data_IF_563603773634
#
_entry.id   IF_563603773634
#
_cell.length_a   1.000
_cell.length_b   1.000
_cell.length_c   1.000
_cell.angle_alpha   90.00
_cell.angle_beta   90.00
_cell.angle_gamma   90.00
#
_symmetry.space_group_name_H-M   'P 1'
#
loop_
_entity.id
_entity.type
_entity.pdbx_description
1 polymer ?
#
# COMPACT_ATOMS: atom_id res chain seq x y z
N UNK A 1 3.19 10.01 23.05
CA UNK A 1 2.70 9.72 24.30
C UNK A 1 1.83 11.11 24.91
N UNK A 2 1.29 10.99 26.02
CA UNK A 2 0.50 11.90 26.63
C UNK A 2 1.02 13.16 27.14
N UNK A 3 2.05 12.36 27.96
CA UNK A 3 3.16 13.67 28.28
C UNK A 3 4.07 14.64 26.93
N UNK A 4 4.19 14.34 25.99
CA UNK A 4 4.80 14.93 25.04
C UNK A 4 3.32 16.16 24.55
N UNK A 5 2.25 15.33 24.13
CA UNK A 5 1.34 16.25 23.94
C UNK A 5 1.36 17.59 24.83
N UNK A 6 0.46 17.08 25.74
CA UNK A 6 0.89 17.80 27.04
C UNK A 6 1.72 18.99 26.99
N UNK A 7 3.28 18.70 26.79
CA UNK A 7 4.04 19.77 26.52
C UNK A 7 4.67 20.62 25.45
N UNK A 8 4.28 19.91 24.32
CA UNK A 8 3.68 21.32 23.52
C UNK A 8 2.68 21.93 24.00
N UNK A 9 1.42 21.60 24.71
CA UNK A 9 0.06 23.05 24.88
C UNK A 9 0.80 23.32 25.78
N UNK A 10 1.78 23.13 26.80
CA UNK A 10 2.43 23.90 27.84
C UNK A 10 2.83 25.29 27.15
N UNK A 11 3.71 25.24 26.01
CA UNK A 11 4.57 26.21 25.06
C UNK A 11 3.59 27.05 24.69
N UNK A 12 2.15 27.36 24.90
CA UNK A 12 1.05 28.13 24.32
C UNK A 12 0.93 27.88 22.79
N UNK A 13 1.47 26.75 22.41
CA UNK A 13 0.89 26.34 21.20
C UNK A 13 -1.27 26.39 20.98
N UNK A 14 -1.32 27.07 19.73
CA UNK A 14 -2.65 27.01 19.58
C UNK A 14 -2.82 25.19 18.85
N UNK A 15 -4.19 24.63 18.98
CA UNK A 15 -5.04 23.80 18.64
C UNK A 15 -4.27 23.33 17.44
N UNK A 16 -4.15 23.71 15.97
CA UNK A 16 -3.71 23.42 14.87
C UNK A 16 -2.11 23.30 15.09
N UNK A 17 -1.43 23.72 15.93
CA UNK A 17 0.02 23.07 16.23
C UNK A 17 -0.06 22.35 17.09
N UNK A 18 -0.67 21.93 18.01
CA UNK A 18 -0.98 20.84 18.86
C UNK A 18 -1.28 19.54 17.77
N UNK A 19 -2.16 19.76 17.48
CA UNK A 19 -2.78 18.45 16.32
C UNK A 19 -1.27 17.95 15.42
N UNK A 20 -0.75 19.12 14.48
CA UNK A 20 0.79 18.68 13.45
C UNK A 20 1.68 18.24 13.97
N UNK A 21 2.06 19.25 15.23
CA UNK A 21 3.06 18.35 15.97
C UNK A 21 3.07 17.37 17.55
N UNK A 22 2.21 17.41 17.76
CA UNK A 22 1.67 16.24 18.74
C UNK A 22 1.03 15.40 18.22
N UNK A 23 0.23 14.84 17.43
CA UNK A 23 -0.64 14.12 17.17
C UNK A 23 -0.31 13.35 15.91
N UNK A 24 -0.33 14.35 15.05
CA UNK A 24 -0.01 13.46 13.42
C UNK A 24 0.90 12.82 13.44
N UNK A 25 2.59 13.56 13.87
CA UNK A 25 3.62 12.63 13.32
C UNK A 25 3.17 11.18 14.34
N UNK A 26 2.75 11.11 15.34
CA UNK A 26 2.38 9.50 16.19
C UNK A 26 1.87 8.56 15.25
N UNK A 27 0.49 9.27 14.77
CA UNK A 27 -0.20 8.51 13.96
C UNK A 27 0.26 8.20 12.37
N UNK A 28 0.85 9.22 11.66
CA UNK A 28 1.27 8.97 10.37
C UNK A 28 1.95 7.69 9.80
N UNK A 29 3.46 7.49 10.91
CA UNK A 29 4.20 6.15 11.04
C UNK A 29 3.17 5.03 10.64
N UNK A 30 2.04 4.66 11.05
CA UNK A 30 1.51 3.35 11.31
C UNK A 30 -0.05 3.85 9.88
N UNK A 31 -0.22 5.06 9.56
CA UNK A 31 -1.19 5.25 8.84
C UNK A 31 -0.47 4.51 7.14
N UNK A 32 0.90 5.84 7.14
CA UNK A 32 1.62 5.42 6.11
C UNK A 32 1.48 3.73 5.85
N UNK A 33 2.12 3.06 6.87
CA UNK A 33 1.97 1.39 6.86
C UNK A 33 1.03 0.80 6.48
N UNK A 34 -0.10 1.26 6.95
CA UNK A 34 -1.23 0.30 6.66
C UNK A 34 -1.82 1.09 5.34
N UNK A 35 -2.06 2.15 4.79
CA UNK A 35 -2.25 2.15 2.86
C UNK A 35 -1.06 1.93 2.24
N UNK A 36 -0.09 1.24 2.37
CA UNK A 36 0.97 1.14 1.46
C UNK A 36 0.83 -0.65 1.80
N UNK A 37 0.33 -1.25 2.87
CA UNK A 37 -0.48 -2.28 2.68
C UNK A 37 -1.42 -3.10 2.34
N UNK A 38 -2.33 -2.10 2.24
CA UNK A 38 -3.50 -1.94 1.59
C UNK A 38 -3.81 -2.07 0.07
N UNK A 39 -2.66 -0.97 -0.18
CA UNK A 39 -2.52 -1.04 -1.79
C UNK A 39 -1.98 -2.58 -1.84
N UNK A 40 -0.96 -2.92 -1.60
CA UNK A 40 -0.50 -4.15 -1.89
C UNK A 40 -1.27 -5.39 -1.93
N UNK A 41 -2.32 -5.73 -1.14
CA UNK A 41 -3.40 -6.47 -1.11
C UNK A 41 -4.76 -6.04 -2.18
N UNK A 42 -4.45 -4.83 -2.38
CA UNK A 42 -5.90 -4.40 -3.43
C UNK A 42 -5.28 -4.69 -5.10
N UNK A 43 -3.63 -4.47 -4.92
CA UNK A 43 -2.74 -4.91 -5.92
C UNK A 43 -3.10 -6.31 -6.31
N UNK A 44 -3.09 -7.47 -5.90
CA UNK A 44 -2.81 -8.98 -5.83
C UNK A 44 -4.45 -9.73 -5.80
N UNK A 45 -5.57 -8.89 -5.36
CA UNK A 45 -6.71 -9.10 -4.85
C UNK A 45 -7.41 -8.18 -6.57
N UNK A 46 -7.04 -7.64 -7.45
CA UNK A 46 -7.34 -7.11 -8.59
C UNK A 46 -6.81 -7.90 -9.86
N UNK A 47 -5.61 -8.71 -9.39
CA UNK A 47 -5.34 -9.71 -10.16
C UNK A 47 -5.91 -10.85 -10.26
N UNK A 48 -6.21 -11.47 -8.95
CA UNK A 48 -6.98 -12.44 -9.09
C UNK A 48 -8.53 -12.30 -9.36
N UNK A 49 -9.22 -11.36 -9.41
CA UNK A 49 -10.55 -10.84 -9.61
C UNK A 49 -10.81 -10.49 -10.87
N UNK A 50 -9.65 -10.03 -11.84
CA UNK A 50 -9.70 -9.92 -13.38
C UNK A 50 -9.45 -11.24 -13.90
N UNK A 51 -8.75 -12.80 -13.54
CA UNK A 51 -8.80 -13.50 -13.85
C UNK A 51 -10.62 -14.47 -13.29
N UNK A 52 -10.99 -14.17 -12.70
CA UNK A 52 -12.78 -14.78 -12.67
C UNK A 52 -13.37 -13.87 -13.06
N UNK A 53 -13.49 -12.76 -13.76
CA UNK A 53 -14.21 -12.16 -14.65
C UNK A 53 -14.33 -10.37 -14.01
N UNK A 54 -14.33 -9.99 -12.71
CA UNK A 54 -14.84 -9.37 -11.65
C UNK A 54 -13.91 -7.84 -12.76
N UNK A 55 -13.08 -8.29 -13.38
CA UNK A 55 -12.00 -6.70 -14.03
C UNK A 55 -10.42 -6.20 -13.36
N UNK A 56 -9.67 -5.44 -13.43
CA UNK A 56 -8.64 -5.13 -13.02
C UNK A 56 -7.79 -5.85 -13.50
N UNK A 57 -6.04 -5.82 -13.04
CA UNK A 57 -5.02 -6.10 -13.76
C UNK A 57 -4.72 -7.46 -14.22
N UNK A 58 -5.60 -8.45 -13.67
CA UNK A 58 -5.85 -9.65 -14.45
C UNK A 58 -6.70 -9.98 -15.33
N UNK A 59 -7.68 -9.12 -15.70
CA UNK A 59 -8.26 -9.11 -16.66
C UNK A 59 -7.72 -9.33 -18.41
N UNK A 60 -6.45 -8.47 -18.20
CA UNK A 60 -5.35 -8.51 -19.31
C UNK A 60 -4.90 -10.49 -19.36
N UNK A 61 -4.41 -10.44 -18.55
CA UNK A 61 -3.86 -11.80 -18.61
C UNK A 61 -4.79 -12.96 -19.01
N UNK A 62 -6.40 -12.69 -18.70
CA UNK A 62 -7.24 -13.13 -18.94
C UNK A 62 -7.75 -13.67 -20.28
N UNK A 63 -7.48 -12.72 -21.11
CA UNK A 63 -7.65 -12.07 -22.05
C UNK A 63 -6.58 -12.36 -23.13
N UNK A 64 -5.39 -12.77 -22.73
CA UNK A 64 -4.51 -13.42 -23.24
C UNK A 64 -4.62 -14.89 -23.41
N UNK A 65 -5.01 -15.35 -22.31
CA UNK A 65 -5.42 -16.97 -22.07
C UNK A 65 -6.71 -17.60 -23.13
N UNK A 66 -7.78 -16.79 -23.40
CA UNK A 66 -8.95 -17.05 -23.50
C UNK A 66 -8.49 -16.29 -25.35
N UNK A 67 -7.15 -15.64 -25.50
CA UNK A 67 -6.74 -15.62 -27.00
C UNK A 67 -5.57 -17.05 -27.50
N UNK A 68 -5.71 -18.19 -26.57
CA UNK A 68 -4.55 -18.94 -26.69
C UNK A 68 -3.15 -18.36 -27.14
N UNK A 69 -2.69 -16.77 -26.55
CA UNK A 69 -1.47 -16.51 -26.62
C UNK A 69 -0.82 -16.98 -25.43
N UNK A 70 -0.43 -18.09 -25.37
CA UNK A 70 0.92 -18.08 -24.09
C UNK A 70 1.51 -17.29 -24.15
N UNK A 71 2.25 -16.92 -24.68
CA UNK A 71 3.70 -16.03 -24.66
C UNK A 71 3.49 -15.09 -23.87
N UNK A 72 2.26 -13.96 -24.44
CA UNK A 72 1.76 -12.78 -24.05
C UNK A 72 1.31 -12.96 -22.40
N UNK A 73 0.65 -14.04 -22.34
CA UNK A 73 -0.01 -14.72 -21.04
C UNK A 73 1.16 -14.87 -20.05
N UNK A 74 1.88 -15.47 -20.37
CA UNK A 74 3.23 -15.36 -19.63
C UNK A 74 4.25 -14.40 -19.23
N UNK A 75 4.36 -13.38 -20.27
CA UNK A 75 5.10 -12.24 -20.03
C UNK A 75 3.90 -11.57 -18.97
N UNK A 76 3.00 -11.42 -18.84
CA UNK A 76 2.10 -10.66 -18.32
C UNK A 76 1.73 -11.20 -17.12
N UNK A 77 2.17 -12.76 -16.70
CA UNK A 77 2.16 -13.28 -15.51
C UNK A 77 3.32 -12.59 -14.27
N UNK A 78 4.66 -12.48 -15.41
CA UNK A 78 5.73 -12.39 -14.69
C UNK A 78 5.79 -11.30 -14.51
N UNK A 79 5.14 -10.18 -15.25
CA UNK A 79 5.40 -9.01 -14.84
C UNK A 79 4.02 -8.51 -13.65
N UNK A 80 3.39 -9.16 -13.59
CA UNK A 80 2.49 -9.27 -12.26
C UNK A 80 3.54 -9.40 -11.12
N UNK A 81 3.93 -10.68 -11.04
CA UNK A 81 4.55 -11.18 -9.71
C UNK A 81 5.49 -9.88 -9.90
N UNK A 82 6.61 -9.37 -10.22
CA UNK A 82 7.26 -8.55 -10.32
C UNK A 82 6.71 -7.41 -9.58
N UNK A 83 5.64 -7.08 -9.83
CA UNK A 83 5.15 -5.71 -9.66
C UNK A 83 4.80 -6.08 -8.27
N UNK A 84 4.10 -7.09 -7.66
CA UNK A 84 3.78 -7.93 -6.15
C UNK A 84 5.02 -7.81 -5.39
N UNK A 85 6.41 -8.80 -5.95
CA UNK A 85 7.31 -9.10 -5.36
C UNK A 85 7.74 -7.20 -4.69
N UNK A 86 7.88 -6.33 -5.52
CA UNK A 86 8.52 -5.05 -5.42
C UNK A 86 7.71 -4.33 -4.47
N UNK A 87 6.17 -4.62 -4.22
CA UNK A 87 5.34 -3.76 -3.31
C UNK A 87 5.29 -4.78 -1.81
N UNK A 88 5.57 -5.56 -2.28
CA UNK A 88 6.19 -6.33 -0.72
C UNK A 88 7.41 -6.52 0.21
N UNK A 89 8.28 -5.99 -0.94
CA UNK A 89 9.92 -5.70 -0.49
C UNK A 89 9.32 -4.05 0.10
N UNK A 90 9.23 -3.06 -1.03
CA UNK A 90 9.06 -1.49 -0.23
C UNK A 90 7.91 -1.77 0.91
N UNK A 91 7.05 -2.60 1.13
CA UNK A 91 5.97 -2.76 2.24
C UNK A 91 6.76 -2.91 3.66
N UNK A 92 7.95 -4.46 3.14
CA UNK A 92 8.74 -4.48 4.32
C UNK A 92 9.86 -3.25 4.60
N UNK A 93 10.06 -2.72 3.52
CA UNK A 93 11.38 -1.76 3.66
C UNK A 93 10.88 -0.48 4.73
N UNK A 94 9.85 0.50 4.26
CA UNK A 94 9.19 0.52 4.78
C UNK A 94 8.76 0.45 6.44
N UNK A 95 8.07 -0.45 6.68
CA UNK A 95 7.93 -1.09 7.95
C UNK A 95 9.46 -0.72 8.63
N UNK A 96 9.99 -1.18 8.61
CA UNK A 96 11.89 -1.38 9.09
C UNK A 96 11.95 0.11 9.28
N UNK A 97 11.37 0.85 8.78
CA UNK A 97 12.18 2.26 8.81
C UNK A 97 11.16 3.01 9.76
N UNK A 98 9.70 2.84 9.82
CA UNK A 98 8.90 3.02 10.98
C UNK A 98 8.54 2.85 11.92
N UNK A 99 8.89 1.76 12.47
CA UNK A 99 8.98 0.71 13.61
C UNK A 99 10.74 1.29 13.93
#
# INVERSE_FOLDING_TARGET
SPVQAEAIRATGASWFQWINYAIQPQVMPRMIGLSVYRLDINFRESAVIGIVGGGGIGATLNTAFSRYEFDTAAAILIIIIAIVMTLEFCSGFLRKRVQ
#
